data_IF_508478337672
#
_entry.id   IF_508478337672
#
_cell.length_a   1.000
_cell.length_b   1.000
_cell.length_c   1.000
_cell.angle_alpha   90.00
_cell.angle_beta   90.00
_cell.angle_gamma   90.00
#
_symmetry.space_group_name_H-M   'P 1'
#
loop_
_entity.id
_entity.type
_entity.pdbx_description
1 polymer ?
#
# COMPACT_ATOMS: atom_id res chain seq x y z
N UNK A 1 10.68 -35.24 9.16
CA UNK A 1 10.16 -35.67 7.46
C UNK A 1 10.75 -34.39 6.60
N UNK A 2 10.69 -34.60 5.58
CA UNK A 2 11.41 -32.90 5.37
C UNK A 2 10.17 -32.84 4.50
N UNK A 3 9.65 -31.45 3.81
CA UNK A 3 8.68 -30.97 3.02
C UNK A 3 9.70 -30.97 1.62
N UNK A 4 8.59 -31.16 0.71
CA UNK A 4 9.10 -31.33 -0.28
C UNK A 4 9.32 -29.98 -1.06
N UNK A 5 9.93 -29.44 -1.56
CA UNK A 5 10.30 -28.19 -1.91
C UNK A 5 9.11 -27.13 -2.91
N UNK A 6 8.11 -27.72 -3.32
CA UNK A 6 6.56 -27.22 -3.71
C UNK A 6 5.67 -27.55 -2.41
N UNK A 7 6.00 -28.02 -1.65
CA UNK A 7 5.08 -27.92 -0.71
C UNK A 7 5.65 -26.78 0.30
N UNK A 8 6.63 -26.61 0.67
CA UNK A 8 7.69 -25.36 1.11
C UNK A 8 7.00 -23.97 0.21
N UNK A 9 6.94 -23.72 -0.23
CA UNK A 9 6.78 -23.44 -1.37
C UNK A 9 5.30 -22.65 -1.56
N UNK A 10 4.29 -23.59 -1.13
CA UNK A 10 3.10 -23.13 -1.15
C UNK A 10 2.78 -23.05 0.37
N UNK A 11 3.44 -23.30 1.19
CA UNK A 11 3.64 -22.63 3.04
C UNK A 11 4.12 -21.49 2.97
N UNK A 12 4.86 -21.13 2.40
CA UNK A 12 5.57 -19.64 2.05
C UNK A 12 4.54 -18.66 1.01
N UNK A 13 3.79 -19.41 0.20
CA UNK A 13 2.88 -18.32 -0.52
C UNK A 13 1.42 -18.19 0.90
N UNK A 14 1.37 -19.07 1.52
CA UNK A 14 0.47 -18.92 2.41
C UNK A 14 0.68 -17.65 3.35
N UNK A 15 1.72 -17.84 3.56
CA UNK A 15 2.30 -16.82 4.74
C UNK A 15 2.53 -15.58 4.41
N UNK A 16 2.74 -15.30 2.73
CA UNK A 16 2.73 -13.80 2.23
C UNK A 16 1.76 -13.09 2.17
N UNK A 17 0.44 -13.96 2.05
CA UNK A 17 -0.96 -14.35 1.70
C UNK A 17 -1.36 -13.26 3.54
N UNK A 18 -0.70 -14.22 4.24
CA UNK A 18 -1.46 -13.65 5.55
C UNK A 18 -0.47 -11.71 5.85
N UNK A 19 0.80 -12.05 5.25
CA UNK A 19 1.29 -10.59 5.71
C UNK A 19 0.57 -9.59 5.18
N UNK A 20 0.21 -9.88 3.25
CA UNK A 20 -0.64 -8.88 2.59
C UNK A 20 -1.67 -8.56 3.28
N UNK A 21 -2.76 -9.30 3.95
CA UNK A 21 -3.66 -9.65 4.68
C UNK A 21 -3.90 -8.40 6.11
N UNK A 22 -2.59 -8.74 6.33
CA UNK A 22 -2.14 -7.84 7.66
C UNK A 22 -1.91 -6.28 7.27
N UNK A 23 -0.92 -6.04 6.17
CA UNK A 23 -1.21 -4.54 6.04
C UNK A 23 -2.40 -3.98 5.19
N UNK A 24 -3.11 -5.13 4.90
CA UNK A 24 -4.19 -4.37 4.36
C UNK A 24 -5.54 -3.61 5.47
N UNK A 25 -5.74 -5.08 6.42
CA UNK A 25 -6.58 -4.69 7.27
C UNK A 25 -5.51 -3.74 8.13
N UNK A 26 -4.90 -3.69 8.89
CA UNK A 26 -3.62 -2.40 9.57
C UNK A 26 -2.80 -1.81 9.03
N UNK A 27 -2.91 -1.37 7.70
CA UNK A 27 -2.09 -0.15 7.33
C UNK A 27 -2.34 0.76 7.90
N UNK A 28 -3.01 1.60 8.74
CA UNK A 28 -3.05 2.74 9.81
C UNK A 28 -1.81 1.82 10.94
N UNK A 29 -1.78 1.01 11.29
CA UNK A 29 -1.08 0.99 12.88
C UNK A 29 0.25 1.08 12.29
N UNK A 30 1.18 1.28 13.34
CA UNK A 30 2.90 1.09 13.06
C UNK A 30 3.48 -0.25 12.80
N UNK A 31 2.86 -0.23 11.31
CA UNK A 31 3.87 -2.33 10.52
C UNK A 31 5.18 -1.44 10.32
N UNK A 32 5.80 -2.27 10.46
CA UNK A 32 7.20 -2.14 9.57
C UNK A 32 7.54 -3.43 9.15
N UNK A 33 8.54 -3.39 8.28
CA UNK A 33 9.27 -5.04 7.63
C UNK A 33 9.65 -5.84 9.22
N UNK A 34 10.13 -5.80 9.76
CA UNK A 34 10.83 -6.82 11.16
C UNK A 34 9.64 -6.63 11.92
N UNK A 35 8.43 -6.17 12.10
CA UNK A 35 7.23 -6.89 12.88
C UNK A 35 6.69 -7.56 11.59
N UNK A 36 6.47 -7.12 10.40
CA UNK A 36 5.65 -8.36 9.67
C UNK A 36 6.29 -9.65 9.47
N UNK A 37 7.64 -9.49 9.70
CA UNK A 37 8.16 -11.11 9.87
C UNK A 37 8.33 -11.64 10.59
N UNK A 38 8.31 -10.88 11.35
CA UNK A 38 8.22 -11.42 12.67
C UNK A 38 6.94 -12.65 13.47
N UNK A 39 5.54 -11.49 13.12
CA UNK A 39 4.23 -12.50 12.57
C UNK A 39 4.27 -13.31 11.69
N UNK A 40 5.44 -13.66 10.23
CA UNK A 40 5.15 -14.98 9.57
C UNK A 40 6.15 -15.48 10.00
N UNK A 41 6.94 -15.48 10.95
CA UNK A 41 7.90 -16.30 11.37
C UNK A 41 9.04 -16.40 9.91
N UNK A 42 9.45 -15.20 10.01
CA UNK A 42 10.88 -15.36 8.63
C UNK A 42 11.81 -14.03 8.93
N UNK A 43 13.05 -14.08 8.72
CA UNK A 43 13.49 -13.25 8.57
C UNK A 43 13.06 -11.70 7.96
N UNK A 44 13.54 -10.87 8.19
CA UNK A 44 13.00 -9.54 7.31
C UNK A 44 13.64 -9.42 5.85
N UNK A 45 14.53 -9.78 5.40
CA UNK A 45 15.33 -10.03 4.16
C UNK A 45 14.73 -10.91 3.67
N UNK A 46 14.08 -12.06 4.23
CA UNK A 46 13.61 -13.06 3.39
C UNK A 46 12.42 -12.39 2.83
N UNK A 47 11.54 -12.43 3.96
CA UNK A 47 10.28 -11.82 3.61
C UNK A 47 10.39 -10.65 2.55
N UNK A 48 10.90 -10.02 2.60
CA UNK A 48 11.17 -8.56 1.64
C UNK A 48 11.47 -9.12 0.14
N UNK A 49 12.11 -10.63 0.00
CA UNK A 49 12.35 -11.43 -1.22
C UNK A 49 11.85 -11.51 -1.63
N UNK A 50 10.88 -12.40 -0.81
CA UNK A 50 9.66 -13.35 -1.23
C UNK A 50 8.61 -12.86 -1.74
N UNK A 51 7.97 -11.44 -0.77
CA UNK A 51 7.01 -11.00 -0.74
C UNK A 51 7.31 -10.20 -2.64
N UNK A 52 8.50 -9.53 -2.82
CA UNK A 52 8.67 -9.07 -4.02
C UNK A 52 8.44 -10.07 -5.04
N UNK A 53 8.60 -11.33 -4.76
CA UNK A 53 9.09 -12.25 -6.17
C UNK A 53 7.41 -12.39 -5.71
N UNK A 54 6.52 -12.76 -4.87
CA UNK A 54 5.34 -13.24 -5.31
C UNK A 54 4.22 -11.81 -5.96
N UNK A 55 4.52 -10.44 -5.20
CA UNK A 55 3.48 -9.54 -5.69
C UNK A 55 4.53 -8.31 -6.35
N UNK A 56 5.62 -8.02 -7.19
CA UNK A 56 6.20 -7.47 -7.79
C UNK A 56 7.14 -6.49 -6.71
N UNK A 57 6.65 -6.46 -5.83
CA UNK A 57 7.12 -5.19 -4.56
C UNK A 57 7.16 -5.40 -3.46
N UNK A 58 8.10 -4.78 -2.89
CA UNK A 58 8.40 -5.05 -1.26
C UNK A 58 7.22 -4.61 -0.61
N UNK A 59 7.55 -5.24 0.62
CA UNK A 59 6.17 -4.83 2.12
C UNK A 59 5.93 -3.23 2.23
N UNK A 60 6.94 -2.64 2.25
CA UNK A 60 7.36 -1.00 2.51
C UNK A 60 6.38 -0.53 1.16
N UNK A 61 6.46 -1.07 -0.07
CA UNK A 61 5.81 -0.24 -1.02
C UNK A 61 4.63 -0.42 -0.96
N UNK A 62 4.25 -1.80 -0.49
CA UNK A 62 2.45 -2.20 -0.78
C UNK A 62 2.18 -1.68 0.46
N UNK A 63 2.46 -1.29 1.89
CA UNK A 63 1.97 -0.76 2.71
C UNK A 63 1.49 0.61 2.31
N UNK A 64 2.59 1.24 1.89
CA UNK A 64 2.48 3.14 1.43
C UNK A 64 1.57 3.08 0.06
N UNK A 65 1.34 2.33 -0.51
CA UNK A 65 0.60 1.97 -1.81
C UNK A 65 -0.60 2.39 -0.69
N UNK A 66 -1.13 1.56 0.10
CA UNK A 66 -2.03 1.31 0.62
C UNK A 66 -2.69 2.26 1.48
N UNK A 67 -1.67 2.92 1.74
CA UNK A 67 -1.83 4.45 2.85
C UNK A 67 -2.31 5.82 2.13
N UNK A 68 -1.42 5.61 1.08
CA UNK A 68 -2.17 6.46 0.08
C UNK A 68 -2.91 6.62 -0.37
N UNK A 69 -3.54 5.42 -0.90
CA UNK A 69 -5.32 4.59 -1.53
C UNK A 69 -5.82 5.25 -0.53
N UNK A 70 -6.07 5.08 0.43
CA UNK A 70 -6.66 5.26 1.49
C UNK A 70 -6.77 7.37 1.54
N UNK A 71 -5.23 7.52 1.65
CA UNK A 71 -5.38 8.88 2.32
C UNK A 71 -5.93 9.67 1.00
N UNK A 72 -6.28 8.94 -0.32
CA UNK A 72 -7.01 9.81 -1.35
C UNK A 72 -8.59 9.69 -0.99
N UNK A 73 -8.80 9.24 -0.67
CA UNK A 73 -10.70 8.77 -0.25
C UNK A 73 -10.55 9.77 0.46
N UNK A 74 -10.19 9.91 1.94
CA UNK A 74 -10.10 10.90 2.52
C UNK A 74 -10.13 12.27 2.66
N UNK A 75 -8.80 12.60 1.52
CA UNK A 75 -9.08 13.64 0.90
C UNK A 75 -9.77 14.53 0.12
N UNK A 76 -10.51 13.52 -0.86
CA UNK A 76 -11.83 13.70 -1.63
C UNK A 76 -12.68 14.00 -0.68
N UNK A 77 -13.02 13.36 0.68
CA UNK A 77 -14.23 14.15 1.50
C UNK A 77 -13.94 15.20 1.92
N UNK A 78 -12.97 15.82 2.75
CA UNK A 78 -12.49 17.58 2.69
C UNK A 78 -12.85 17.72 3.69
N UNK A 79 -12.95 17.01 4.67
CA UNK A 79 -13.42 17.33 6.29
C UNK A 79 -11.92 17.05 6.92
N UNK A 80 -11.02 16.49 6.31
CA UNK A 80 -9.56 16.40 7.12
C UNK A 80 -9.28 17.49 6.36
N UNK A 81 -7.72 18.51 7.37
CA UNK A 81 -6.49 18.60 6.47
C UNK A 81 -5.22 17.23 6.28
N UNK A 82 -4.45 17.97 5.31
CA UNK A 82 -3.85 17.06 4.35
C UNK A 82 -2.83 16.14 6.14
N UNK A 83 -2.29 17.00 6.95
CA UNK A 83 -1.90 16.96 8.37
C UNK A 83 -2.62 15.56 8.66
N UNK A 84 -3.86 15.89 9.22
CA UNK A 84 -4.84 14.61 9.84
C UNK A 84 -4.56 13.16 8.95
N UNK A 85 -4.66 13.75 7.70
CA UNK A 85 -5.04 12.23 7.07
C UNK A 85 -3.87 11.79 6.73
N UNK A 86 -2.94 12.32 7.01
CA UNK A 86 -1.28 11.61 6.95
C UNK A 86 -1.16 10.74 8.27
N UNK A 87 -1.77 11.85 9.25
CA UNK A 87 -1.57 10.71 10.44
C UNK A 87 -2.66 9.40 10.76
N UNK A 88 -4.07 9.89 9.63
CA UNK A 88 -4.83 9.29 9.79
C UNK A 88 -4.56 8.10 9.75
N UNK A 89 -3.89 7.81 7.92
CA UNK A 89 -3.60 6.63 7.52
C UNK A 89 -2.17 5.77 8.52
N UNK A 90 -1.61 6.16 8.94
CA UNK A 90 -0.59 5.79 10.09
C UNK A 90 0.71 6.26 9.32
N UNK A 91 1.13 6.94 8.84
CA UNK A 91 2.35 7.41 7.95
C UNK A 91 2.70 8.35 9.27
N UNK A 92 3.93 8.32 9.70
CA UNK A 92 4.81 9.05 10.92
C UNK A 92 5.29 10.49 10.44
N UNK A 93 5.48 10.67 9.22
CA UNK A 93 5.76 11.42 8.67
C UNK A 93 5.95 12.40 7.25
N UNK A 94 5.40 13.22 7.30
CA UNK A 94 4.68 14.40 6.46
C UNK A 94 4.96 14.43 5.40
N UNK A 95 7.02 14.44 5.00
CA UNK A 95 7.60 14.95 4.39
C UNK A 95 7.21 13.53 3.46
N UNK A 96 7.75 12.73 4.58
CA UNK A 96 7.61 11.21 3.18
C UNK A 96 6.23 11.16 2.83
N UNK A 97 4.93 10.96 3.46
CA UNK A 97 3.67 10.78 3.02
C UNK A 97 3.48 11.84 2.09
N UNK A 98 4.00 12.82 1.75
CA UNK A 98 3.80 14.03 0.72
C UNK A 98 4.69 13.57 -0.38
N UNK A 99 6.30 13.13 -0.39
CA UNK A 99 6.94 12.64 -1.39
C UNK A 99 6.30 11.22 -2.12
N UNK A 100 5.90 10.32 -1.15
CA UNK A 100 5.06 9.10 -1.91
C UNK A 100 3.80 9.52 -2.50
N UNK A 101 3.01 10.33 -1.88
CA UNK A 101 1.49 10.53 -2.85
C UNK A 101 2.43 11.37 -3.91
N UNK A 102 3.13 12.48 -3.49
CA UNK A 102 3.55 13.14 -5.58
C UNK A 102 3.75 12.11 -6.11
N UNK A 103 4.71 10.99 -5.58
CA UNK A 103 4.88 9.82 -6.49
C UNK A 103 4.12 9.17 -7.27
N UNK A 104 3.08 9.07 -6.34
CA UNK A 104 1.94 7.55 -7.17
C UNK A 104 1.13 8.60 -7.41
N UNK A 105 0.23 9.74 -7.32
CA UNK A 105 -0.57 9.87 -7.54
C UNK A 105 -0.37 11.21 -8.60
N UNK A 106 0.92 11.83 -8.74
CA UNK A 106 1.46 12.82 -9.78
C UNK A 106 0.96 14.57 -9.16
N UNK A 107 0.88 14.51 -8.47
CA UNK A 107 0.10 15.91 -7.62
C UNK A 107 0.50 15.58 -6.03
N UNK A 108 1.12 16.64 -5.31
CA UNK A 108 0.81 16.75 -3.98
C UNK A 108 -0.24 16.72 -3.08
N UNK A 109 -0.14 16.03 -2.21
CA UNK A 109 -1.76 15.76 -1.23
C UNK A 109 -2.74 17.17 -1.10
N UNK A 110 -1.72 18.53 -1.01
CA UNK A 110 -2.74 19.44 -0.97
C UNK A 110 -3.36 19.88 -2.31
N UNK A 111 -2.36 19.83 -3.25
CA UNK A 111 -3.40 20.42 -4.57
C UNK A 111 -4.70 19.34 -4.96
N UNK A 112 -4.15 18.07 -4.44
CA UNK A 112 -4.94 17.20 -5.33
C UNK A 112 -6.52 17.40 -4.26
N UNK A 113 -6.28 17.64 -2.45
CA UNK A 113 -7.58 17.89 -2.15
C UNK A 113 -7.90 19.05 -2.26
N UNK A 114 -7.42 20.13 -2.68
CA UNK A 114 -7.74 21.46 -2.85
C UNK A 114 -9.09 21.02 -4.31
N UNK A 115 -8.28 20.28 -5.46
CA UNK A 115 -9.15 20.00 -6.55
C UNK A 115 -10.78 19.09 -5.71
N UNK A 116 -10.35 18.42 -5.50
CA UNK A 116 -11.32 17.55 -5.05
C UNK A 116 -12.34 18.34 -4.16
N UNK A 117 -11.99 19.25 -3.72
CA UNK A 117 -13.09 20.24 -2.73
C UNK A 117 -13.73 20.55 -3.08
N UNK A 118 -13.16 21.68 -4.31
CA UNK A 118 -13.79 22.83 -5.14
C UNK A 118 -15.10 22.02 -5.96
N UNK A 119 -14.94 20.27 -6.25
CA UNK A 119 -15.98 19.60 -7.15
C UNK A 119 -15.06 19.80 -8.65
N UNK A 120 -13.47 20.14 -8.86
CA UNK A 120 -13.32 20.16 -9.73
C UNK A 120 -13.63 18.13 -10.35
N UNK A 121 -14.44 18.00 -10.71
CA UNK A 121 -14.21 17.23 -11.51
C UNK A 121 -13.19 16.85 -12.29
N UNK A 122 -12.77 17.77 -12.49
CA UNK A 122 -11.84 17.38 -13.73
C UNK A 122 -10.46 16.53 -12.97
N UNK A 123 -10.16 15.88 -12.75
CA UNK A 123 -9.00 14.78 -12.49
C UNK A 123 -7.99 15.16 -13.56
N UNK A 124 -7.16 15.58 -13.63
CA UNK A 124 -6.41 15.03 -14.91
C UNK A 124 -6.54 13.32 -15.32
N UNK A 125 -6.04 13.28 -16.66
CA UNK A 125 -6.22 12.05 -16.56
C UNK A 125 -4.89 10.89 -16.21
N UNK A 126 -3.94 11.31 -15.96
CA UNK A 126 -3.18 10.72 -15.41
C UNK A 126 -2.85 10.50 -14.17
N UNK A 127 -3.66 11.29 -13.11
CA UNK A 127 -3.64 10.59 -11.68
C UNK A 127 -5.27 9.62 -12.46
N UNK A 128 -5.92 9.96 -12.83
CA UNK A 128 -7.27 9.26 -13.10
C UNK A 128 -6.80 7.53 -13.08
N UNK A 129 -5.92 7.32 -14.25
CA UNK A 129 -5.34 6.59 -14.55
C UNK A 129 -4.56 5.60 -13.53
N UNK A 130 -3.80 6.51 -12.49
CA UNK A 130 -2.79 6.23 -11.60
C UNK A 130 -3.84 5.38 -9.98
N UNK A 131 -5.21 5.96 -9.61
CA UNK A 131 -6.21 5.45 -9.30
C UNK A 131 -6.76 4.38 -9.78
N UNK A 132 -7.12 4.28 -11.14
CA UNK A 132 -7.78 3.17 -11.11
C UNK A 132 -7.01 1.68 -11.68
N UNK A 133 -6.08 2.30 -12.04
CA UNK A 133 -4.70 1.25 -12.29
C UNK A 133 -4.38 0.28 -10.97
N UNK A 134 -4.65 -1.03 -10.88
CA UNK A 134 -4.26 -1.48 -9.99
C UNK A 134 -2.63 -1.84 -9.64
N UNK A 135 -2.12 -1.12 -8.88
CA UNK A 135 -0.47 -1.26 -8.95
C UNK A 135 -0.36 -2.38 -8.67
N UNK A 136 -1.36 -2.92 -8.30
CA UNK A 136 -0.51 -4.22 -7.85
C UNK A 136 -0.94 -5.18 -8.68
N UNK A 137 -1.56 -5.02 -10.50
CA UNK A 137 -1.89 -6.07 -10.73
C UNK A 137 -0.55 -6.81 -11.16
N UNK A 138 0.14 -5.92 -10.72
CA UNK A 138 1.20 -7.00 -11.09
C UNK A 138 1.52 -8.07 -10.09
N UNK A 139 0.61 -8.10 -8.96
CA UNK A 139 0.46 -9.50 -8.26
C UNK A 139 -0.11 -10.29 -8.97
N UNK A 140 0.14 -10.49 -10.58
CA UNK A 140 0.58 -10.91 -11.51
C UNK A 140 -1.03 -11.46 -11.10
N UNK A 141 -1.14 -10.77 -11.33
CA UNK A 141 -1.71 -10.51 -10.62
C UNK A 141 -3.02 -10.76 -10.55
N UNK A 142 -3.35 -11.45 -10.65
CA UNK A 142 -3.96 -11.82 -9.93
C UNK A 142 -5.01 -12.03 -9.11
N UNK A 143 -3.95 -11.89 -8.01
CA UNK A 143 -4.94 -11.97 -6.49
C UNK A 143 -4.65 -11.05 -5.96
N UNK A 144 -4.49 -9.65 -6.97
CA UNK A 144 -4.52 -8.78 -5.42
C UNK A 144 -5.26 -8.26 -5.53
N UNK A 145 -6.25 -8.26 -3.76
CA UNK A 145 -7.52 -7.71 -4.07
C UNK A 145 -7.46 -6.23 -4.30
N UNK A 146 -8.33 -5.68 -4.59
CA UNK A 146 -8.76 -4.74 -4.93
C UNK A 146 -8.82 -3.64 -3.83
N UNK A 147 -8.25 -2.86 -4.00
CA UNK A 147 -8.01 -2.13 -3.17
C UNK A 147 -9.03 -0.84 -2.58
N UNK A 148 -9.61 -1.08 -1.59
CA UNK A 148 -10.94 -0.57 -1.65
C UNK A 148 -10.65 1.02 -1.24
#
# INVERSE_FOLDING_TARGET
MSSTPEAQRLRDLARLRRVRDRIDRDYAQPLDVEALARGANMSAGHLSREFRRAYGESPYSYLMTRRIERAMALLRRGDLSVTEVCFAVGCASLGTFSTRFTELVGMPPSTYRAQAVHGDAGLPACVAKQVTRPIRNQEAAATRPQLA
#
